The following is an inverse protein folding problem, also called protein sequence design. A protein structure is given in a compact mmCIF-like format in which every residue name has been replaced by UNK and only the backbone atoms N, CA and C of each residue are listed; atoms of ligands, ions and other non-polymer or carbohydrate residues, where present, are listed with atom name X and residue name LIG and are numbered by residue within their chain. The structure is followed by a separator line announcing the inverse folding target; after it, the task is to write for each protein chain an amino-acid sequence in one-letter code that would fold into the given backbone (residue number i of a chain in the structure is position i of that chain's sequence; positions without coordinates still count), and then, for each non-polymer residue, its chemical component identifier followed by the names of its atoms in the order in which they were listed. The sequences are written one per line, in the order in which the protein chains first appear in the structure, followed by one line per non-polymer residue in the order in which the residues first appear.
data_IF_003231848544
#
_entry.id   IF_003231848544
#
_cell.length_a   1.000
_cell.length_b   1.000
_cell.length_c   1.000
_cell.angle_alpha   90.00
_cell.angle_beta   90.00
_cell.angle_gamma   90.00
#
_symmetry.space_group_name_H-M   'P 1'
#
loop_
_entity.id
_entity.type
_entity.pdbx_description
1 polymer ?
#
# COMPACT_ATOMS: atom_id res chain seq x y z
N UNK A 1 -14.24 6.81 1.90
CA UNK A 1 -13.12 7.86 1.30
C UNK A 1 -12.66 8.59 2.25
N UNK A 2 -13.22 9.65 3.19
CA UNK A 2 -12.25 10.30 3.61
C UNK A 2 -11.42 9.72 4.28
N UNK A 3 -11.69 8.12 5.08
CA UNK A 3 -10.30 7.62 5.69
C UNK A 3 -9.02 7.23 4.61
N UNK A 4 -9.32 6.91 3.36
CA UNK A 4 -8.19 6.64 2.72
C UNK A 4 -7.28 7.87 2.75
N UNK A 5 -7.93 8.87 2.31
CA UNK A 5 -7.81 10.70 2.59
C UNK A 5 -6.82 10.90 3.31
N UNK A 6 -7.47 10.40 4.13
CA UNK A 6 -6.54 10.90 5.59
C UNK A 6 -5.27 9.97 6.06
N UNK A 7 -5.23 8.85 5.26
CA UNK A 7 -3.99 7.95 5.48
C UNK A 7 -2.89 7.66 4.17
N UNK A 8 -3.24 8.74 3.00
CA UNK A 8 -2.37 9.18 2.28
C UNK A 8 -2.05 10.62 2.21
N UNK A 9 -3.11 11.48 1.10
CA UNK A 9 -2.60 12.64 1.37
C UNK A 9 -2.26 13.39 2.63
N UNK A 10 -3.48 13.49 3.69
CA UNK A 10 -3.17 14.15 4.73
C UNK A 10 -2.23 14.04 5.96
N UNK A 11 -1.85 12.74 5.84
CA UNK A 11 -0.96 12.34 6.56
C UNK A 11 0.45 12.78 5.68
N UNK A 12 0.62 12.59 4.34
CA UNK A 12 1.98 13.22 3.90
C UNK A 12 2.09 14.57 4.09
N UNK A 13 0.77 15.58 4.07
CA UNK A 13 0.97 16.82 4.35
C UNK A 13 1.18 17.29 5.67
N UNK A 14 1.21 16.27 6.58
CA UNK A 14 1.04 16.51 7.96
C UNK A 14 2.85 16.50 8.09
N UNK A 15 3.75 15.66 7.45
CA UNK A 15 5.31 15.49 7.92
C UNK A 15 5.37 15.77 6.51
N UNK A 16 5.52 16.94 6.19
CA UNK A 16 5.86 17.67 4.87
C UNK A 16 6.65 16.76 3.50
N UNK A 17 5.99 15.48 3.68
CA UNK A 17 6.28 14.58 2.37
C UNK A 17 5.26 14.74 1.07
N UNK A 18 4.93 16.47 0.95
CA UNK A 18 4.04 16.32 -0.16
C UNK A 18 4.56 16.33 -1.46
N UNK A 19 5.61 15.23 -1.84
CA UNK A 19 5.88 14.93 -2.90
C UNK A 19 5.46 13.58 -3.05
N UNK A 20 5.17 12.56 -2.10
CA UNK A 20 4.68 11.27 -1.76
C UNK A 20 3.43 10.95 -1.54
N UNK A 21 2.68 9.66 -1.81
CA UNK A 21 1.54 9.12 -1.37
C UNK A 21 0.02 9.92 -1.97
N UNK A 22 0.61 10.53 -3.46
CA UNK A 22 -0.32 10.73 -4.18
C UNK A 22 0.25 10.30 -5.98
N UNK A 23 -0.74 10.17 -6.74
CA UNK A 23 -0.72 9.85 -8.01
C UNK A 23 -0.70 10.57 -8.52
N UNK A 24 -0.22 11.65 -8.85
CA UNK A 24 0.40 12.46 -9.67
C UNK A 24 1.80 12.86 -10.30
N UNK A 25 2.05 13.22 -11.46
CA UNK A 25 3.07 13.57 -12.38
C UNK A 25 4.14 14.01 -11.33
N UNK A 26 5.12 13.67 -11.42
CA UNK A 26 6.78 14.65 -10.64
C UNK A 26 6.85 14.13 -9.34
N UNK A 27 5.76 12.94 -8.57
CA UNK A 27 5.73 12.34 -7.12
C UNK A 27 5.96 10.70 -7.65
N UNK A 28 6.81 10.55 -6.36
CA UNK A 28 7.06 9.44 -5.89
C UNK A 28 6.23 8.49 -6.12
N UNK A 29 6.13 7.07 -6.58
CA UNK A 29 5.52 5.98 -7.10
C UNK A 29 5.35 5.19 -5.85
N UNK A 30 4.05 5.20 -4.80
CA UNK A 30 3.96 4.64 -3.71
C UNK A 30 2.36 4.39 -3.67
N UNK A 31 2.15 3.18 -3.99
CA UNK A 31 0.44 2.74 -4.48
C UNK A 31 1.00 1.17 -3.89
N UNK A 32 -0.58 0.92 -3.06
CA UNK A 32 -0.35 -0.46 -2.75
C UNK A 32 -1.84 -0.92 -3.65
N UNK A 33 -2.11 -1.76 -4.50
CA UNK A 33 -2.89 -2.49 -5.67
C UNK A 33 -4.19 -3.87 -4.09
N UNK A 34 -5.14 -3.50 -3.93
CA UNK A 34 -5.53 -4.88 -3.37
C UNK A 34 -6.89 -4.81 -4.50
N UNK A 35 -7.24 -6.21 -3.73
CA UNK A 35 -8.32 -6.69 -4.34
C UNK A 35 -9.82 -6.26 -3.94
N UNK A 36 -10.86 -5.52 -5.31
CA UNK A 36 -12.29 -5.39 -4.59
C UNK A 36 -11.93 -3.66 -4.18
N UNK A 37 -12.86 -3.16 -4.43
CA UNK A 37 -13.28 -1.85 -4.23
C UNK A 37 -12.37 -1.39 -2.74
N UNK A 38 -11.40 -0.78 -2.42
CA UNK A 38 -11.05 -0.05 -1.42
C UNK A 38 -12.46 0.98 -0.20
N UNK A 39 -12.81 1.44 -0.93
CA UNK A 39 -14.34 2.33 -0.61
C UNK A 39 -15.38 1.98 -0.02
N UNK A 40 -15.42 0.45 -0.44
CA UNK A 40 -16.89 -0.23 0.19
C UNK A 40 -15.99 -0.80 1.63
N UNK A 41 -14.78 -1.01 1.80
CA UNK A 41 -14.56 -1.96 3.27
C UNK A 41 -13.20 -1.41 3.36
N UNK A 42 -12.87 -0.23 4.41
CA UNK A 42 -10.88 -0.26 4.44
C UNK A 42 -10.94 -1.34 5.35
N UNK A 43 -11.33 -2.02 6.56
CA UNK A 43 -11.01 -2.45 7.07
C UNK A 43 -10.38 -4.26 6.68
N UNK A 44 -10.49 -4.08 5.50
CA UNK A 44 -10.50 -5.21 4.59
C UNK A 44 -8.88 -5.04 3.42
N UNK A 45 -8.78 -3.55 3.95
CA UNK A 45 -7.79 -3.15 3.38
C UNK A 45 -5.89 -3.59 4.12
N UNK A 46 -6.52 -3.21 5.23
CA UNK A 46 -5.18 -3.18 6.29
C UNK A 46 -5.19 -5.01 6.79
N UNK A 47 -5.42 -5.70 5.65
CA UNK A 47 -5.27 -7.19 5.96
C UNK A 47 -4.71 -7.52 4.89
N UNK A 48 -3.44 -7.98 5.25
CA UNK A 48 -2.28 -8.01 4.49
C UNK A 48 -2.66 -9.13 3.23
N UNK A 49 -3.87 -10.07 3.33
CA UNK A 49 -4.10 -10.73 2.33
C UNK A 49 -5.03 -10.56 1.21
N UNK A 50 -5.60 -9.21 1.15
CA UNK A 50 -6.13 -8.36 0.22
C UNK A 50 -5.15 -7.52 -0.61
N UNK A 51 -3.79 -7.68 -0.35
CA UNK A 51 -2.71 -6.80 -0.45
C UNK A 51 -2.11 -7.77 -1.88
N UNK A 52 -2.30 -7.24 -3.43
CA UNK A 52 -2.42 -8.63 -4.34
C UNK A 52 -0.25 -7.84 -4.66
N UNK A 53 0.09 -6.07 -4.58
CA UNK A 53 1.01 -6.10 -4.88
C UNK A 53 1.38 -4.47 -4.44
N UNK A 54 2.75 -4.10 -3.92
CA UNK A 54 2.66 -2.96 -3.52
C UNK A 54 3.68 -1.98 -4.22
N UNK A 55 3.65 -0.87 -4.39
CA UNK A 55 5.37 -0.06 -4.89
C UNK A 55 5.59 0.63 -4.04
N UNK A 56 6.96 1.23 -3.69
CA UNK A 56 7.25 2.05 -2.82
C UNK A 56 8.67 2.76 -3.88
N UNK A 57 8.60 4.12 -4.01
CA UNK A 57 9.56 4.80 -4.24
C UNK A 57 10.00 4.21 -5.69
N UNK A 58 8.92 3.61 -6.72
CA UNK A 58 9.20 2.80 -7.67
C UNK A 58 9.84 1.56 -7.59
N UNK A 59 9.78 0.92 -6.47
CA UNK A 59 10.47 -0.80 -5.91
C UNK A 59 9.11 -1.09 -6.15
N UNK A 60 9.33 -2.61 -6.63
CA UNK A 60 7.96 -3.82 -6.78
C UNK A 60 8.36 -4.46 -5.26
N UNK A 61 7.46 -4.22 -4.88
CA UNK A 61 7.64 -5.33 -3.70
C UNK A 61 6.49 -5.88 -3.98
N UNK A 62 6.90 -7.58 -4.22
CA UNK A 62 6.11 -8.60 -4.63
C UNK A 62 5.77 -8.92 -3.49
N UNK A 63 4.25 -9.91 -2.74
CA UNK A 63 4.00 -10.63 -1.75
C UNK A 63 4.11 -11.62 -2.32
N UNK A 64 5.30 -12.40 -1.63
CA UNK A 64 5.22 -13.93 -1.76
C UNK A 64 4.82 -14.03 -0.22
N UNK A 65 3.86 -15.43 -0.68
CA UNK A 65 3.40 -16.20 0.32
C UNK A 65 5.01 -16.95 1.00
N UNK A 66 5.24 -16.39 2.10
CA UNK A 66 6.17 -17.46 2.68
C UNK A 66 5.70 -18.22 4.02
N UNK A 67 6.33 -19.47 4.14
CA UNK A 67 6.05 -20.01 5.50
C UNK A 67 6.69 -19.74 6.70
N UNK A 68 6.37 -18.89 7.39
CA UNK A 68 7.39 -18.57 8.73
C UNK A 68 6.41 -19.90 9.73
N UNK A 69 7.14 -21.62 9.61
CA UNK A 69 6.32 -22.20 10.66
C UNK A 69 4.96 -22.60 10.04
N UNK A 70 3.82 -22.91 10.37
CA UNK A 70 2.69 -23.14 9.72
C UNK A 70 1.76 -22.03 9.42
N UNK A 71 2.24 -20.88 9.65
CA UNK A 71 1.74 -19.30 9.44
C UNK A 71 1.55 -18.86 8.12
N UNK A 72 0.84 -18.57 7.15
CA UNK A 72 1.48 -17.74 6.12
C UNK A 72 1.62 -16.53 5.81
N UNK A 73 2.69 -15.58 5.71
CA UNK A 73 2.92 -14.85 5.91
C UNK A 73 3.58 -14.36 4.61
N UNK A 74 3.11 -13.14 4.30
CA UNK A 74 3.39 -12.37 3.38
C UNK A 74 5.08 -11.51 3.24
N UNK A 75 5.94 -12.24 2.27
CA UNK A 75 6.93 -11.33 2.59
C UNK A 75 7.10 -10.57 1.42
N UNK A 76 7.70 -9.22 1.24
CA UNK A 76 7.83 -8.47 0.03
C UNK A 76 9.41 -8.72 -0.17
N UNK A 77 9.80 -9.32 -1.57
CA UNK A 77 11.52 -9.18 -2.12
C UNK A 77 11.28 -7.75 -2.79
N UNK A 78 12.24 -7.24 -2.45
CA UNK A 78 13.01 -6.28 -3.68
C UNK A 78 13.68 -6.88 -4.49
N UNK A 79 13.50 -6.30 -5.76
CA UNK A 79 13.97 -6.73 -7.11
C UNK A 79 14.45 -5.67 -7.73
#
# INVERSE_FOLDING_TARGET
MDALRIATRSAADLIDLTCENRVAEGGFANYLLVDRDPTMDIDRIAKRENNRFQVKRSRTLLATTMTLGDTPTLAFAEF
#
